data_IF_454560072639
#
_entry.id   IF_454560072639
#
_cell.length_a   1.000
_cell.length_b   1.000
_cell.length_c   1.000
_cell.angle_alpha   90.00
_cell.angle_beta   90.00
_cell.angle_gamma   90.00
#
_symmetry.space_group_name_H-M   'P 1'
#
loop_
_entity.id
_entity.type
_entity.pdbx_description
1 polymer ?
#
# COMPACT_ATOMS: atom_id res chain seq x y z
N UNK A 1 -27.71 11.70 -30.44
CA UNK A 1 -26.73 12.67 -29.71
C UNK A 1 -27.27 13.46 -28.71
N UNK A 2 -28.17 14.07 -28.68
CA UNK A 2 -28.33 15.03 -27.13
C UNK A 2 -28.25 14.53 -26.23
N UNK A 3 -28.45 13.35 -25.90
CA UNK A 3 -28.13 12.53 -24.90
C UNK A 3 -26.47 12.24 -24.39
N UNK A 4 -25.85 11.86 -25.40
CA UNK A 4 -24.44 11.70 -25.06
C UNK A 4 -23.40 13.03 -24.87
N UNK A 5 -23.50 14.36 -25.37
CA UNK A 5 -23.05 15.61 -25.29
C UNK A 5 -23.53 16.31 -23.91
N UNK A 6 -24.71 15.36 -23.32
CA UNK A 6 -24.77 16.20 -21.93
C UNK A 6 -24.24 15.06 -20.68
N UNK A 7 -24.52 13.73 -20.96
CA UNK A 7 -23.40 12.71 -20.60
C UNK A 7 -21.92 13.49 -20.96
N UNK A 8 -21.35 13.73 -21.32
CA UNK A 8 -19.85 14.45 -21.75
C UNK A 8 -19.96 15.44 -21.14
N UNK A 9 -20.95 16.26 -20.82
CA UNK A 9 -20.66 17.59 -19.63
C UNK A 9 -20.90 17.60 -18.70
N UNK A 10 -21.57 16.26 -18.23
CA UNK A 10 -21.60 16.15 -17.09
C UNK A 10 -21.03 15.16 -16.51
N UNK A 11 -19.73 14.89 -17.60
CA UNK A 11 -18.42 14.07 -17.22
C UNK A 11 -17.38 14.99 -16.88
N UNK A 12 -17.04 16.05 -17.81
CA UNK A 12 -16.34 16.96 -17.59
C UNK A 12 -16.51 18.27 -16.61
N UNK A 13 -18.20 18.27 -16.03
CA UNK A 13 -18.56 19.22 -15.05
C UNK A 13 -17.99 18.89 -13.40
N UNK A 14 -17.57 17.55 -13.61
CA UNK A 14 -17.59 16.59 -11.91
C UNK A 14 -16.37 16.30 -11.66
N UNK A 15 -15.57 17.15 -12.45
CA UNK A 15 -13.73 16.89 -12.08
C UNK A 15 -13.77 18.45 -11.08
N UNK A 16 -12.99 17.56 -9.67
CA UNK A 16 -12.00 18.31 -8.65
C UNK A 16 -10.73 18.24 -8.58
N UNK A 17 -9.89 19.96 -8.60
CA UNK A 17 -8.97 20.22 -8.91
C UNK A 17 -8.14 20.31 -7.03
N UNK A 18 -7.45 19.26 -6.91
CA UNK A 18 -6.79 19.73 -5.32
C UNK A 18 -5.44 19.23 -4.88
N UNK A 19 -4.80 20.05 -4.23
CA UNK A 19 -3.58 19.84 -4.20
C UNK A 19 -3.78 18.56 -3.00
N UNK A 20 -2.47 17.78 -3.18
CA UNK A 20 -2.40 16.65 -2.12
C UNK A 20 -0.97 17.65 -0.85
N UNK A 21 -0.25 17.25 -0.38
CA UNK A 21 0.47 17.95 0.45
C UNK A 21 1.23 16.35 1.31
N UNK A 22 2.40 16.06 1.21
CA UNK A 22 3.42 14.69 1.81
C UNK A 22 4.51 15.44 2.38
N UNK A 23 5.38 15.01 3.64
CA UNK A 23 6.32 15.17 3.99
C UNK A 23 7.16 13.70 3.79
N UNK A 24 8.25 14.15 3.40
CA UNK A 24 9.61 13.42 2.99
C UNK A 24 9.96 12.96 4.58
N UNK A 25 10.86 11.70 4.08
CA UNK A 25 11.86 11.29 5.40
C UNK A 25 12.94 12.41 6.20
N UNK A 26 12.73 13.17 5.11
CA UNK A 26 13.71 14.88 5.80
C UNK A 26 12.90 15.32 6.70
N UNK A 27 11.53 15.40 6.76
CA UNK A 27 10.42 16.26 7.12
C UNK A 27 9.81 17.71 6.30
N UNK A 28 11.10 17.57 4.59
CA UNK A 28 10.19 18.33 3.70
C UNK A 28 9.43 18.21 3.38
N UNK A 29 8.15 19.44 3.43
CA UNK A 29 6.99 19.21 2.44
C UNK A 29 6.88 19.36 0.65
N UNK A 30 5.86 18.60 0.68
CA UNK A 30 6.02 18.58 -1.06
C UNK A 30 4.61 18.64 -1.32
N UNK A 31 4.32 19.32 -2.18
CA UNK A 31 2.74 19.13 -2.93
C UNK A 31 3.09 18.65 -4.34
N UNK A 32 1.58 18.50 -4.49
CA UNK A 32 1.40 18.22 -6.01
C UNK A 32 -0.35 18.28 -6.47
N UNK A 33 -0.40 18.02 -7.18
CA UNK A 33 -1.79 18.68 -8.13
C UNK A 33 -2.13 17.42 -8.33
N UNK A 34 -3.59 17.40 -8.14
CA UNK A 34 -4.34 15.79 -8.25
C UNK A 34 -5.93 16.76 -9.08
N UNK A 35 -6.62 15.67 -10.20
CA UNK A 35 -7.76 15.97 -10.44
C UNK A 35 -8.18 14.86 -10.00
N UNK A 36 -9.29 14.77 -9.62
CA UNK A 36 -10.28 13.70 -9.42
C UNK A 36 -12.03 13.85 -9.98
N UNK A 37 -12.39 12.09 -10.04
CA UNK A 37 -13.80 12.62 -11.35
C UNK A 37 -15.01 11.77 -9.96
N UNK A 38 -15.90 12.21 -10.20
CA UNK A 38 -16.69 11.33 -9.12
C UNK A 38 -17.13 10.00 -10.07
N UNK A 39 -17.15 8.57 -9.45
CA UNK A 39 -17.42 7.90 -10.59
C UNK A 39 -18.61 7.24 -10.86
N UNK A 40 -19.12 8.07 -10.22
CA UNK A 40 -20.55 7.34 -9.63
C UNK A 40 -20.88 6.25 -8.80
N UNK A 41 -22.02 6.11 -8.15
CA UNK A 41 -22.40 5.48 -7.06
C UNK A 41 -22.07 3.71 -7.37
N UNK A 42 -22.49 3.05 -8.64
CA UNK A 42 -21.77 1.58 -8.89
C UNK A 42 -20.78 1.42 -8.52
N UNK A 43 -19.93 2.52 -9.13
CA UNK A 43 -18.25 2.09 -8.70
C UNK A 43 -17.56 2.32 -7.23
N UNK A 44 -18.53 3.59 -6.99
CA UNK A 44 -17.82 3.78 -5.40
C UNK A 44 -18.21 2.97 -4.37
N UNK A 45 -19.35 2.42 -4.73
CA UNK A 45 -19.75 1.09 -3.52
C UNK A 45 -19.17 0.19 -4.08
N UNK A 46 -18.54 -0.74 -4.79
CA UNK A 46 -17.78 -1.28 -5.20
C UNK A 46 -16.31 -1.18 -4.21
N UNK A 47 -15.66 0.06 -4.41
CA UNK A 47 -14.45 0.49 -4.05
C UNK A 47 -14.85 0.08 -2.05
N UNK A 48 -16.12 1.04 -1.62
CA UNK A 48 -16.07 0.67 -0.56
C UNK A 48 -16.28 -0.66 0.06
N UNK A 49 -16.82 -1.47 -0.75
CA UNK A 49 -17.01 -2.53 0.05
C UNK A 49 -15.87 -3.36 0.11
N UNK A 50 -14.96 -2.93 -0.94
CA UNK A 50 -13.56 -3.94 -1.31
C UNK A 50 -12.69 -3.55 0.14
N UNK A 51 -12.66 -2.14 0.86
CA UNK A 51 -12.40 -1.41 1.60
C UNK A 51 -12.62 -2.12 3.02
N UNK A 52 -14.19 -2.06 3.02
CA UNK A 52 -14.88 -2.27 4.69
C UNK A 52 -15.12 -3.55 4.56
N UNK A 53 -14.85 -4.64 4.04
CA UNK A 53 -15.30 -6.22 4.26
C UNK A 53 -15.02 -6.33 5.87
N UNK A 54 -15.55 -7.08 6.45
CA UNK A 54 -15.25 -7.61 7.96
C UNK A 54 -14.67 -9.03 7.63
N UNK A 55 -13.91 -9.51 8.84
CA UNK A 55 -13.26 -10.60 8.67
C UNK A 55 -12.01 -10.86 7.83
N UNK A 56 -11.12 -10.12 7.68
CA UNK A 56 -9.95 -9.75 6.97
C UNK A 56 -10.08 -9.91 5.68
N UNK A 57 -10.84 -10.11 5.14
CA UNK A 57 -11.29 -9.93 3.38
C UNK A 57 -11.57 -9.21 2.38
N UNK A 58 -10.77 -8.15 3.02
CA UNK A 58 -10.63 -6.51 2.39
C UNK A 58 -9.09 -6.99 1.05
N UNK A 59 -9.96 -6.32 0.11
CA UNK A 59 -9.12 -6.38 -1.15
C UNK A 59 -8.30 -4.96 -1.62
N UNK A 60 -7.79 -4.16 -0.42
CA UNK A 60 -7.07 -2.69 -0.59
C UNK A 60 -6.31 -2.67 -1.89
N UNK A 61 -5.68 -3.92 -2.23
CA UNK A 61 -4.86 -3.76 -3.66
C UNK A 61 -5.51 -3.38 -5.08
N UNK A 62 -7.35 -4.18 -4.94
CA UNK A 62 -8.15 -4.18 -5.96
C UNK A 62 -8.75 -2.83 -5.71
N UNK A 63 -9.38 -1.95 -4.26
CA UNK A 63 -10.14 -0.69 -4.24
C UNK A 63 -8.47 0.10 -5.14
N UNK A 64 -7.95 0.37 -4.63
CA UNK A 64 -6.36 1.46 -4.60
C UNK A 64 -6.87 1.40 -6.58
N UNK A 65 -6.49 0.04 -6.88
CA UNK A 65 -6.50 -0.43 -8.46
C UNK A 65 -7.81 0.35 -9.25
N UNK A 66 -8.80 0.19 -8.36
CA UNK A 66 -10.25 1.24 -8.99
C UNK A 66 -10.35 2.36 -8.41
N UNK A 67 -9.38 2.59 -7.65
CA UNK A 67 -9.69 4.47 -7.05
C UNK A 67 -8.65 5.06 -8.33
N UNK A 68 -7.71 4.51 -8.54
CA UNK A 68 -6.39 5.25 -9.97
C UNK A 68 -7.22 4.55 -11.10
N UNK A 69 -8.00 4.02 -11.42
CA UNK A 69 -8.75 3.65 -12.57
C UNK A 69 -9.69 4.20 -13.10
N UNK A 70 -11.12 4.91 -12.01
CA UNK A 70 -11.56 5.59 -12.14
C UNK A 70 -11.93 7.03 -11.41
N UNK A 71 -11.25 7.21 -10.43
CA UNK A 71 -11.37 8.13 -9.79
C UNK A 71 -10.45 9.51 -9.33
N UNK A 72 -8.90 9.10 -10.16
CA UNK A 72 -7.73 9.48 -10.27
C UNK A 72 -7.56 9.78 -11.49
N UNK A 73 -8.10 11.25 -11.84
CA UNK A 73 -7.88 11.17 -13.56
C UNK A 73 -6.81 12.04 -13.57
N UNK A 74 -5.52 12.47 -12.55
CA UNK A 74 -4.57 12.70 -13.06
C UNK A 74 -3.84 13.05 -11.48
N UNK A 75 -2.39 12.64 -11.43
CA UNK A 75 -1.81 11.80 -12.27
C UNK A 75 -2.57 10.57 -12.79
N UNK A 76 -2.56 10.09 -14.45
CA UNK A 76 -2.57 8.89 -14.44
C UNK A 76 -1.12 7.90 -13.95
N UNK A 77 -2.14 7.12 -12.93
CA UNK A 77 -1.30 6.00 -12.18
C UNK A 77 -1.92 4.37 -12.88
N UNK A 78 -1.07 3.69 -12.11
CA UNK A 78 -1.68 2.01 -12.11
C UNK A 78 -0.37 1.39 -11.59
N UNK A 79 -0.29 0.02 -11.45
CA UNK A 79 0.67 -0.82 -11.04
C UNK A 79 1.36 -1.14 -11.39
N UNK A 80 1.69 -1.26 -13.18
CA UNK A 80 2.70 -1.13 -14.21
C UNK A 80 3.61 0.01 -14.09
N UNK A 81 3.07 0.98 -14.10
CA UNK A 81 3.12 2.49 -14.47
C UNK A 81 4.46 2.55 -12.63
N UNK A 82 3.37 2.14 -11.83
CA UNK A 82 4.36 2.38 -10.16
C UNK A 82 5.59 1.58 -10.05
N UNK A 83 5.43 0.11 -10.38
CA UNK A 83 6.49 -0.81 -10.17
C UNK A 83 7.53 -0.59 -11.46
N UNK A 84 7.65 -0.08 -12.72
CA UNK A 84 8.69 -0.04 -13.77
C UNK A 84 8.88 1.48 -13.39
N UNK A 85 8.38 2.02 -12.52
CA UNK A 85 9.21 3.78 -12.12
C UNK A 85 9.56 3.63 -10.75
N UNK A 86 9.75 2.54 -9.98
CA UNK A 86 10.69 2.16 -8.59
C UNK A 86 11.98 2.20 -9.30
N UNK A 87 12.72 2.76 -8.54
CA UNK A 87 14.56 2.28 -8.46
C UNK A 87 15.04 1.15 -8.54
N UNK A 88 15.26 -0.01 -9.09
CA UNK A 88 15.84 -1.06 -8.40
C UNK A 88 16.45 -1.30 -7.13
N UNK A 89 17.83 -0.18 -7.13
CA UNK A 89 18.17 -0.27 -6.13
C UNK A 89 17.61 -0.17 -4.59
N UNK A 90 16.00 0.69 -4.50
CA UNK A 90 14.84 0.41 -3.57
C UNK A 90 13.90 -1.07 -3.33
N UNK A 91 13.99 -1.88 -4.50
CA UNK A 91 13.55 -2.77 -4.20
C UNK A 91 14.06 -4.27 -3.55
N UNK A 92 15.00 -3.83 -2.59
CA UNK A 92 15.72 -4.49 -1.85
C UNK A 92 16.19 -4.02 -0.82
N UNK A 93 16.17 -4.46 0.64
CA UNK A 93 16.33 -3.74 1.59
C UNK A 93 17.32 -4.74 2.74
N UNK A 94 18.56 -5.03 3.16
CA UNK A 94 19.22 -5.66 4.21
C UNK A 94 19.37 -5.14 5.24
N UNK A 95 19.11 -5.65 6.12
CA UNK A 95 19.43 -5.42 7.62
C UNK A 95 20.07 -6.06 8.34
N UNK A 96 20.79 -6.25 9.15
CA UNK A 96 21.81 -6.94 10.35
C UNK A 96 21.31 -6.88 12.09
N UNK A 97 20.75 -7.86 12.51
CA UNK A 97 20.66 -7.72 13.61
C UNK A 97 21.42 -8.94 14.59
N UNK A 98 21.11 -8.87 16.01
CA UNK A 98 21.25 -9.76 16.58
C UNK A 98 20.45 -11.20 17.09
N UNK A 99 19.91 -12.42 16.48
CA UNK A 99 18.94 -13.19 17.26
C UNK A 99 19.41 -13.43 18.63
N UNK A 100 18.57 -14.08 19.55
CA UNK A 100 18.58 -14.44 20.89
C UNK A 100 19.92 -14.94 21.19
N UNK A 101 20.32 -15.68 20.46
CA UNK A 101 21.52 -16.25 21.01
C UNK A 101 22.74 -15.38 20.91
N UNK A 102 22.74 -14.25 20.46
CA UNK A 102 23.87 -13.79 19.64
C UNK A 102 24.21 -13.32 18.68
N UNK A 103 24.21 -14.50 17.45
CA UNK A 103 24.32 -14.71 16.26
C UNK A 103 23.89 -13.63 15.46
N UNK A 104 25.22 -12.92 14.33
CA UNK A 104 24.58 -12.02 13.37
C UNK A 104 23.39 -12.78 12.63
N UNK A 105 22.53 -11.81 12.13
CA UNK A 105 21.34 -12.43 11.50
C UNK A 105 20.97 -11.46 10.40
N UNK A 106 20.97 -11.43 8.95
CA UNK A 106 20.62 -10.68 7.81
C UNK A 106 19.21 -10.78 7.84
N UNK A 107 18.40 -9.57 8.24
CA UNK A 107 17.17 -9.93 7.64
C UNK A 107 16.83 -9.20 5.89
N UNK A 108 16.75 -9.92 5.12
CA UNK A 108 16.62 -9.48 3.74
C UNK A 108 14.88 -9.37 3.55
N UNK A 109 14.59 -8.34 2.53
CA UNK A 109 13.47 -8.14 2.27
C UNK A 109 13.31 -7.48 0.61
N UNK A 110 12.53 -8.16 -0.08
CA UNK A 110 12.44 -8.19 -1.29
C UNK A 110 11.03 -6.61 -1.29
N UNK A 111 10.79 -5.65 -2.38
CA UNK A 111 9.69 -5.69 -2.86
C UNK A 111 8.47 -6.49 -3.62
N UNK A 112 7.36 -6.21 -2.79
CA UNK A 112 6.83 -7.60 -3.22
C UNK A 112 5.62 -6.83 -4.65
N UNK A 113 5.94 -5.51 -5.31
CA UNK A 113 4.88 -4.81 -6.03
C UNK A 113 4.08 -3.91 -5.35
N UNK A 114 3.55 -3.16 -6.06
CA UNK A 114 2.73 -1.90 -4.70
C UNK A 114 1.51 -2.46 -4.55
N UNK A 115 0.65 -3.11 -5.56
CA UNK A 115 -0.08 -3.85 -5.02
C UNK A 115 -0.33 -4.61 -4.31
N UNK A 116 0.61 -5.53 -3.61
CA UNK A 116 0.67 -6.57 -2.77
C UNK A 116 1.47 -5.26 -1.56
N UNK A 117 1.98 -4.61 -1.82
CA UNK A 117 2.48 -3.99 -0.63
C UNK A 117 1.53 -3.03 0.00
N UNK A 118 0.47 -2.46 -0.90
CA UNK A 118 -0.39 -1.63 0.06
C UNK A 118 -1.41 -2.74 0.45
N UNK A 119 -1.93 -3.79 -0.47
CA UNK A 119 -2.27 -5.06 0.50
C UNK A 119 -1.90 -4.83 1.80
N UNK A 120 -0.81 -5.47 2.35
CA UNK A 120 -0.08 -5.80 3.48
C UNK A 120 -0.21 -4.48 4.47
N UNK A 121 0.50 -3.19 3.63
CA UNK A 121 0.46 -2.01 4.77
C UNK A 121 -0.92 -1.67 5.03
N UNK A 122 -2.35 -1.94 4.55
CA UNK A 122 -3.63 -1.22 4.95
C UNK A 122 -4.02 -2.53 5.92
N UNK A 123 -3.76 -3.61 5.49
CA UNK A 123 -4.00 -4.51 6.43
C UNK A 123 -3.54 -4.55 7.73
N UNK A 124 -2.23 -4.29 7.84
CA UNK A 124 -1.65 -3.93 9.02
C UNK A 124 -2.14 -2.46 10.30
N UNK A 125 -2.58 -1.52 9.38
CA UNK A 125 -3.00 -0.37 9.71
C UNK A 125 -4.62 -0.45 9.83
N UNK A 126 -5.02 -1.07 9.91
CA UNK A 126 -6.54 -0.90 10.17
C UNK A 126 -7.02 0.32 10.76
N UNK A 127 -8.24 0.62 10.86
CA UNK A 127 -8.66 1.90 11.37
C UNK A 127 -9.62 1.53 12.60
N UNK A 128 -9.79 -0.06 12.74
CA UNK A 128 -10.13 -0.71 13.97
C UNK A 128 -9.66 -1.38 15.02
N UNK A 129 -8.20 -0.87 15.06
CA UNK A 129 -7.16 -0.70 15.94
C UNK A 129 -6.86 -2.38 16.16
N UNK A 130 -7.46 -3.12 15.41
CA UNK A 130 -7.13 -5.01 15.82
C UNK A 130 -5.70 -5.13 15.35
N UNK A 131 -5.13 -5.88 16.30
CA UNK A 131 -3.46 -6.31 16.16
C UNK A 131 -3.76 -7.76 15.47
N UNK A 132 -3.50 -7.59 14.02
CA UNK A 132 -3.44 -8.69 13.08
C UNK A 132 -1.94 -8.77 13.10
N UNK A 133 -0.65 -9.37 13.83
CA UNK A 133 0.22 -9.32 13.76
C UNK A 133 0.57 -10.96 13.11
N UNK A 134 0.37 -11.82 13.61
CA UNK A 134 0.19 -13.26 13.28
C UNK A 134 0.51 -13.18 11.38
N UNK A 135 -1.05 -12.58 11.01
CA UNK A 135 -1.25 -12.89 9.48
C UNK A 135 0.04 -12.01 8.96
N UNK A 136 0.09 -11.22 9.44
CA UNK A 136 0.97 -9.41 9.26
C UNK A 136 1.94 -10.39 8.94
N UNK A 137 2.93 -10.93 9.95
CA UNK A 137 3.95 -11.44 9.78
C UNK A 137 3.88 -12.69 8.65
N UNK A 138 2.63 -13.47 8.83
CA UNK A 138 2.90 -14.41 7.79
C UNK A 138 2.97 -14.19 6.48
N UNK A 139 2.35 -13.18 5.98
CA UNK A 139 2.20 -12.42 5.16
C UNK A 139 3.53 -11.51 4.16
N UNK A 140 3.93 -10.90 4.99
CA UNK A 140 5.40 -10.76 5.13
C UNK A 140 6.35 -11.56 4.77
N UNK A 141 6.33 -12.61 5.49
CA UNK A 141 7.61 -13.98 5.62
C UNK A 141 7.05 -14.41 3.87
N UNK A 142 5.90 -14.56 3.75
CA UNK A 142 5.58 -15.30 2.25
C UNK A 142 6.10 -14.14 0.99
N UNK A 143 5.71 -12.52 1.31
CA UNK A 143 5.93 -11.95 -0.16
C UNK A 143 7.42 -10.99 -0.11
N UNK A 144 7.49 -10.69 1.24
CA UNK A 144 8.62 -9.62 1.39
C UNK A 144 10.16 -10.20 2.05
N UNK A 145 10.04 -11.12 2.95
CA UNK A 145 11.11 -11.27 3.71
C UNK A 145 11.92 -12.73 3.09
N UNK A 146 12.96 -12.84 3.10
CA UNK A 146 13.82 -13.40 2.74
C UNK A 146 15.15 -14.40 3.42
N UNK A 147 15.51 -15.02 3.50
CA UNK A 147 16.63 -15.97 4.36
C UNK A 147 17.71 -15.34 3.88
N UNK A 148 18.92 -15.65 4.56
CA UNK A 148 20.57 -14.77 4.47
C UNK A 148 20.99 -16.01 3.88
N UNK A 149 20.54 -16.93 2.88
CA UNK A 149 21.20 -17.86 2.35
C UNK A 149 22.21 -17.26 0.81
N UNK A 150 23.06 -18.27 0.57
CA UNK A 150 23.44 -17.77 -0.85
C UNK A 150 22.47 -18.01 -2.10
N UNK A 151 21.25 -18.07 -2.07
CA UNK A 151 20.30 -18.47 -2.62
C UNK A 151 18.57 -17.57 -1.82
N UNK A 152 18.25 -16.58 -2.00
CA UNK A 152 17.49 -16.02 -0.35
C UNK A 152 16.34 -16.88 -0.62
N UNK A 153 15.45 -17.74 0.33
CA UNK A 153 14.65 -18.12 -0.43
C UNK A 153 13.38 -17.91 0.67
N UNK A 154 11.93 -17.66 0.27
CA UNK A 154 10.81 -17.36 1.44
C UNK A 154 11.05 -17.81 2.76
N UNK A 155 10.47 -16.82 3.65
CA UNK A 155 11.02 -17.19 5.11
C UNK A 155 9.77 -17.88 5.22
N UNK A 156 10.00 -19.25 6.70
CA UNK A 156 8.87 -19.75 6.85
C UNK A 156 8.45 -19.35 8.66
N UNK A 157 6.95 -19.10 8.96
CA UNK A 157 7.04 -18.91 10.32
C UNK A 157 7.83 -19.60 11.48
N UNK A 158 8.18 -20.83 10.96
CA UNK A 158 8.95 -21.78 12.12
C UNK A 158 10.48 -21.00 12.37
N UNK A 159 10.99 -19.78 11.27
CA UNK A 159 12.09 -19.33 11.29
C UNK A 159 12.43 -18.30 12.26
N UNK A 160 11.29 -17.93 12.81
CA UNK A 160 11.32 -17.09 14.17
C UNK A 160 10.98 -17.76 15.52
N UNK A 161 10.98 -18.89 15.22
CA UNK A 161 10.67 -19.67 17.16
C UNK A 161 12.13 -20.03 17.45
N UNK A 162 12.20 -20.21 18.88
CA UNK A 162 13.04 -20.81 19.67
C UNK A 162 14.05 -21.59 19.15
N UNK A 163 15.25 -21.25 19.32
CA UNK A 163 16.31 -22.00 18.76
C UNK A 163 16.44 -22.39 17.50
N UNK A 164 15.40 -21.72 16.43
CA UNK A 164 16.09 -21.40 15.00
C UNK A 164 16.55 -20.15 14.77
N UNK A 165 17.45 -20.03 13.46
CA UNK A 165 18.03 -18.91 13.30
C UNK A 165 17.54 -17.16 13.53
N UNK A 166 16.13 -17.31 13.28
CA UNK A 166 15.68 -16.21 13.56
C UNK A 166 15.07 -15.67 14.91
N UNK A 167 15.53 -16.61 16.15
CA UNK A 167 14.95 -16.92 17.15
C UNK A 167 14.62 -15.31 17.58
N UNK A 168 13.54 -14.59 18.10
CA UNK A 168 13.89 -13.82 18.56
C UNK A 168 13.58 -12.50 18.39
N UNK A 169 13.73 -12.12 16.69
CA UNK A 169 13.89 -10.98 15.47
C UNK A 169 12.50 -10.85 15.00
N UNK A 170 11.75 -11.66 15.35
CA UNK A 170 9.94 -11.73 14.35
C UNK A 170 9.52 -10.28 14.82
N UNK A 171 9.47 -10.19 15.97
CA UNK A 171 9.03 -8.88 15.98
C UNK A 171 9.53 -7.87 14.97
N UNK A 172 10.81 -8.07 15.39
CA UNK A 172 11.78 -6.81 14.57
C UNK A 172 11.73 -6.92 12.93
N UNK A 173 11.71 -8.04 12.14
CA UNK A 173 11.35 -8.38 11.44
C UNK A 173 9.97 -7.55 10.60
N UNK A 174 8.98 -7.61 11.19
CA UNK A 174 8.02 -7.69 11.31
C UNK A 174 8.07 -5.57 11.22
N UNK A 175 8.52 -5.21 11.86
CA UNK A 175 8.65 -3.65 12.27
C UNK A 175 9.59 -2.78 11.00
N UNK A 176 10.75 -3.70 11.16
CA UNK A 176 11.40 -3.07 9.79
C UNK A 176 10.91 -3.30 8.41
N UNK A 177 9.71 -4.40 7.73
CA UNK A 177 9.45 -4.53 6.81
C UNK A 177 8.02 -3.53 6.87
N UNK A 178 7.24 -3.64 7.50
CA UNK A 178 6.50 -2.44 7.38
C UNK A 178 6.97 -0.99 7.32
N UNK A 179 8.44 -0.33 7.88
CA UNK A 179 8.83 0.50 7.60
C UNK A 179 8.84 0.88 6.18
N UNK A 180 9.73 -0.58 5.65
CA UNK A 180 10.24 -0.37 4.40
C UNK A 180 9.18 -0.34 3.65
N UNK A 181 8.27 -1.24 3.22
CA UNK A 181 6.83 -1.05 2.34
C UNK A 181 6.50 0.66 2.73
N UNK A 182 6.20 0.96 4.00
CA UNK A 182 5.79 2.36 4.37
C UNK A 182 6.50 3.36 3.49
N UNK A 183 7.60 3.61 3.58
CA UNK A 183 8.36 4.29 3.17
C UNK A 183 8.90 4.49 1.22
N UNK A 184 8.09 3.29 1.04
CA UNK A 184 7.82 2.90 -0.67
C UNK A 184 7.02 3.21 -0.95
N UNK A 185 5.63 2.88 -0.38
CA UNK A 185 4.04 3.86 -0.60
C UNK A 185 4.06 5.54 -0.13
N UNK A 186 5.10 5.82 0.85
CA UNK A 186 4.71 7.52 0.83
C UNK A 186 5.53 7.89 -0.23
N UNK A 187 6.70 7.42 -0.69
CA UNK A 187 7.39 8.22 -1.84
C UNK A 187 6.28 8.59 -2.89
N UNK A 188 7.08 10.19 -3.27
CA UNK A 188 6.35 11.20 -4.28
C UNK A 188 4.72 10.99 -3.77
N UNK A 189 4.45 10.98 -2.27
CA UNK A 189 3.08 11.17 -2.33
C UNK A 189 1.89 9.87 -2.32
N UNK A 190 2.31 9.05 -3.45
CA UNK A 190 1.49 7.91 -3.59
C UNK A 190 0.56 7.31 -2.72
N UNK A 191 1.10 7.22 -1.44
CA UNK A 191 -0.11 6.78 -0.24
C UNK A 191 -0.80 8.19 -0.14
N UNK A 192 -0.55 9.73 0.11
CA UNK A 192 -1.11 10.61 0.06
C UNK A 192 -2.44 10.96 -1.07
N UNK A 193 -1.64 10.91 -2.20
CA UNK A 193 -2.93 10.68 -3.42
C UNK A 193 -4.10 9.78 -3.19
N UNK A 194 -3.44 8.79 -3.00
CA UNK A 194 -4.76 7.97 -3.17
C UNK A 194 -5.68 8.13 -1.83
N UNK A 195 -5.18 8.05 -0.46
CA UNK A 195 -6.05 8.46 0.46
C UNK A 195 -7.00 9.82 0.21
N UNK A 196 -6.37 10.58 -0.76
CA UNK A 196 -7.19 11.70 -0.68
C UNK A 196 -8.56 11.36 -2.27
N UNK A 197 -7.83 10.66 -3.16
CA UNK A 197 -8.96 9.93 -4.12
C UNK A 197 -9.83 9.09 -2.89
N UNK A 198 -9.79 8.28 -2.10
CA UNK A 198 -11.13 7.50 -1.16
C UNK A 198 -11.48 8.73 -0.42
N UNK A 199 -10.70 9.67 -0.05
CA UNK A 199 -11.84 10.72 1.06
C UNK A 199 -12.44 11.64 -0.03
N UNK A 200 -12.60 11.46 -1.06
CA UNK A 200 -13.29 12.02 -2.24
C UNK A 200 -14.55 11.34 -2.65
N UNK A 201 -13.71 10.10 -2.86
CA UNK A 201 -14.89 9.10 -2.66
C UNK A 201 -16.07 8.61 -1.92
N UNK A 202 -15.60 9.09 -0.71
CA UNK A 202 -16.41 8.95 0.45
C UNK A 202 -17.73 10.49 0.22
N UNK A 203 -17.07 11.28 -0.08
CA UNK A 203 -18.41 12.65 -0.82
C UNK A 203 -18.82 12.17 -1.41
N UNK A 204 -18.88 10.78 -2.38
CA UNK A 204 -19.82 11.29 -3.40
C UNK A 204 -20.68 10.23 -2.87
N UNK A 205 -20.48 9.73 -2.03
CA UNK A 205 -22.08 8.76 -1.30
C UNK A 205 -22.29 9.15 -0.35
N UNK A 206 -22.54 10.66 0.14
CA UNK A 206 -23.27 11.68 0.81
C UNK A 206 -24.28 12.52 -0.16
N UNK A 207 -25.51 12.98 0.40
CA UNK A 207 -26.15 13.93 -0.44
C UNK A 207 -25.79 14.71 -0.37
N UNK A 208 -25.64 15.82 -0.95
CA UNK A 208 -24.88 17.39 -1.17
C UNK A 208 -25.93 18.61 -0.21
#
# INVERSE_FOLDING_TARGET
MENSEKKLEALMGNEIHKTVEWKDDNDKKHTTKITLQDPGIGVATQIMDLMNVGDDTSDYGKAFELLMQNVLVSPHLNYGILNHDLPEKLTKKTIIKQNSAGDEVKINMVFPGYRTALQIFMMTNRPSGALNMHDTLDSLDKEVLRTDESTPQIVKMKYWNVGEHGSGLGATALSEAQAYLGSLLARNGLLNILMEAFRFLATTLQPK
#
